data_IF_226293128839
#
_entry.id   IF_226293128839
#
_cell.length_a   1.000
_cell.length_b   1.000
_cell.length_c   1.000
_cell.angle_alpha   90.00
_cell.angle_beta   90.00
_cell.angle_gamma   90.00
#
_symmetry.space_group_name_H-M   'P 1'
#
loop_
_entity.id
_entity.type
_entity.pdbx_description
1 polymer ?
#
# COMPACT_ATOMS: atom_id res chain seq x y z
N UNK A 1 -17.08 5.72 14.04
CA UNK A 1 -17.43 7.31 13.80
C UNK A 1 -17.95 7.21 12.75
N UNK A 2 -17.56 6.47 11.31
CA UNK A 2 -18.32 6.30 10.15
C UNK A 2 -19.16 5.23 10.01
N UNK A 3 -19.66 4.22 10.82
CA UNK A 3 -20.81 3.01 10.66
C UNK A 3 -19.65 2.30 9.84
N UNK A 4 -18.35 3.05 9.47
CA UNK A 4 -18.14 1.39 8.06
C UNK A 4 -17.66 -0.16 9.37
N UNK A 5 -17.34 -0.99 8.41
CA UNK A 5 -16.77 -2.24 9.11
C UNK A 5 -15.45 -1.90 9.24
N UNK A 6 -15.05 -2.69 10.39
CA UNK A 6 -13.33 -2.97 10.80
C UNK A 6 -12.85 -3.70 9.43
N UNK A 7 -11.49 -3.40 8.78
CA UNK A 7 -10.88 -3.87 8.26
C UNK A 7 -10.66 -4.98 8.56
N UNK A 8 -10.19 -6.12 7.86
CA UNK A 8 -9.46 -7.27 8.46
C UNK A 8 -8.53 -8.07 7.09
N UNK A 9 -8.74 -7.51 5.93
CA UNK A 9 -7.97 -7.98 4.50
C UNK A 9 -7.67 -6.61 3.99
N UNK A 10 -6.45 -6.53 3.28
CA UNK A 10 -5.97 -5.60 2.28
C UNK A 10 -7.48 -5.44 0.94
N UNK A 11 -7.94 -6.44 0.58
CA UNK A 11 -8.66 -6.78 0.02
C UNK A 11 -10.42 -5.72 0.49
N UNK A 12 -10.52 -5.26 1.74
CA UNK A 12 -11.15 -4.78 1.92
C UNK A 12 -11.24 -3.31 1.56
N UNK A 13 -9.76 -2.74 1.50
CA UNK A 13 -10.02 -1.37 1.27
C UNK A 13 -10.61 -1.14 -0.14
N UNK A 14 -10.38 -2.30 -0.71
CA UNK A 14 -11.06 -1.57 -2.19
C UNK A 14 -12.28 -2.21 -2.28
N UNK A 15 -13.33 -2.24 -1.42
CA UNK A 15 -14.40 -3.12 -1.35
C UNK A 15 -15.37 -1.94 -1.95
N UNK A 16 -17.06 -1.76 -1.68
CA UNK A 16 -17.85 -0.86 -2.20
C UNK A 16 -18.46 -0.28 -0.43
N UNK A 17 -18.00 -0.85 0.04
CA UNK A 17 -18.55 -0.71 1.54
C UNK A 17 -17.60 0.66 2.54
N UNK A 18 -16.36 0.76 1.52
CA UNK A 18 -15.92 1.90 1.87
C UNK A 18 -15.90 3.07 0.74
N UNK A 19 -16.96 3.50 -0.06
CA UNK A 19 -17.37 4.03 -1.37
C UNK A 19 -18.40 4.82 -1.12
N UNK A 20 -18.81 4.12 0.39
CA UNK A 20 -20.09 5.07 0.95
C UNK A 20 -20.61 5.94 1.10
N UNK A 21 -19.15 7.03 1.17
CA UNK A 21 -19.00 8.02 1.59
C UNK A 21 -18.40 9.28 0.33
N UNK A 22 -18.34 8.27 -0.80
CA UNK A 22 -17.77 9.55 -2.08
C UNK A 22 -18.62 10.32 -2.71
N UNK A 23 -18.33 11.75 -2.66
CA UNK A 23 -16.38 11.86 -2.92
C UNK A 23 -15.55 12.03 -1.85
N UNK A 24 -16.23 11.98 -0.40
CA UNK A 24 -15.30 12.28 0.58
C UNK A 24 -14.75 10.18 0.84
N UNK A 25 -13.50 10.94 0.60
CA UNK A 25 -12.66 9.48 0.92
C UNK A 25 -12.36 9.18 2.32
N UNK A 26 -12.57 8.33 2.82
CA UNK A 26 -12.67 7.81 4.14
C UNK A 26 -11.16 6.33 3.81
N UNK A 27 -10.40 6.31 3.08
CA UNK A 27 -9.40 5.35 3.20
C UNK A 27 -8.25 6.32 2.50
N UNK A 28 -7.24 5.67 3.23
CA UNK A 28 -6.20 6.89 2.77
C UNK A 28 -5.28 5.91 2.52
N UNK A 29 -4.10 6.66 1.12
CA UNK A 29 -2.91 6.12 0.88
C UNK A 29 -1.88 6.62 0.27
N UNK A 30 -0.34 6.36 0.21
CA UNK A 30 0.49 7.04 -0.17
C UNK A 30 0.99 7.26 -1.54
N UNK A 31 1.14 8.25 -2.30
CA UNK A 31 1.87 8.16 -3.92
C UNK A 31 2.87 6.72 -4.14
N UNK A 32 3.34 6.14 -4.64
CA UNK A 32 4.43 5.51 -4.48
C UNK A 32 5.60 5.88 -5.28
N UNK A 33 5.15 6.84 -5.87
CA UNK A 33 7.15 7.74 -6.39
C UNK A 33 7.12 8.97 -5.13
N UNK A 34 6.75 9.03 -3.85
CA UNK A 34 7.30 9.71 -2.37
C UNK A 34 6.96 8.94 -1.51
N UNK A 35 6.53 7.43 -1.63
CA UNK A 35 6.29 6.96 -0.17
C UNK A 35 6.83 5.67 -1.01
N UNK A 36 8.31 4.99 0.44
CA UNK A 36 8.77 3.99 -0.14
C UNK A 36 7.88 2.96 0.95
N UNK A 37 7.79 3.18 1.98
CA UNK A 37 7.13 1.97 2.47
C UNK A 37 5.42 1.72 2.16
N UNK A 38 4.67 2.74 1.64
CA UNK A 38 3.58 2.32 0.53
C UNK A 38 3.88 1.85 -0.05
N UNK A 39 4.78 2.05 -1.24
CA UNK A 39 5.81 0.79 -1.89
C UNK A 39 5.51 -0.59 -1.87
N UNK A 40 6.42 -0.71 -0.98
CA UNK A 40 6.08 -1.37 -0.18
C UNK A 40 5.33 -2.86 0.42
N UNK A 41 3.96 -1.81 0.92
CA UNK A 41 2.49 -2.42 0.75
C UNK A 41 1.95 -3.32 -0.32
N UNK A 42 2.30 -2.21 -1.18
CA UNK A 42 1.92 -2.62 -3.03
C UNK A 42 2.71 -3.45 -3.50
N UNK A 43 3.54 -3.51 -2.82
CA UNK A 43 4.61 -5.39 -3.43
C UNK A 43 4.12 -6.48 -2.65
N UNK A 44 3.50 -6.22 -1.68
CA UNK A 44 2.80 -7.43 -0.50
C UNK A 44 1.80 -7.45 -1.16
N UNK A 45 0.95 -6.47 -1.61
CA UNK A 45 -0.22 -7.02 -2.38
C UNK A 45 0.22 -7.32 -3.24
N UNK A 46 0.46 -7.01 -4.37
CA UNK A 46 0.87 -8.33 -5.81
C UNK A 46 1.72 -9.37 -5.64
N UNK A 47 2.34 -9.38 -4.48
CA UNK A 47 2.64 -11.27 -4.55
C UNK A 47 1.65 -11.96 -3.73
N UNK A 48 0.73 -11.31 -2.74
CA UNK A 48 -0.52 -12.16 -2.17
C UNK A 48 -1.44 -12.56 -3.32
N UNK A 49 -1.81 -10.90 -4.22
CA UNK A 49 -2.55 -11.46 -5.02
C UNK A 49 -2.34 -11.91 -6.25
N UNK A 50 -1.12 -11.77 -6.91
CA UNK A 50 -0.96 -12.01 -8.18
C UNK A 50 -0.87 -10.64 -8.83
N UNK A 51 -0.26 -10.99 -10.12
CA UNK A 51 -0.12 -9.29 -11.10
C UNK A 51 -1.55 -8.96 -10.93
N UNK A 52 -2.24 -9.56 -11.64
CA UNK A 52 -3.59 -8.61 -12.41
C UNK A 52 -4.26 -8.47 -11.30
N UNK A 53 -4.75 -9.30 -10.09
CA UNK A 53 -5.67 -9.20 -9.02
C UNK A 53 -4.90 -8.02 -8.46
N UNK A 54 -3.72 -8.25 -7.91
CA UNK A 54 -3.13 -7.36 -6.98
C UNK A 54 -3.29 -5.79 -7.96
N UNK A 55 -2.98 -5.71 -9.36
CA UNK A 55 -3.22 -4.36 -9.74
C UNK A 55 -4.33 -3.82 -9.99
N UNK A 56 -5.73 -4.76 -9.67
CA UNK A 56 -7.41 -4.52 -9.99
C UNK A 56 -7.40 -3.90 -8.73
N UNK A 57 -7.25 -4.81 -7.15
CA UNK A 57 -7.22 -4.56 -6.35
C UNK A 57 -6.69 -2.72 -5.73
N UNK A 58 -5.49 -2.92 -6.07
CA UNK A 58 -4.60 -1.88 -5.90
C UNK A 58 -5.71 -0.54 -6.33
N UNK A 59 -6.02 -0.76 -7.94
CA UNK A 59 -6.87 0.36 -8.24
C UNK A 59 -7.83 0.98 -7.64
N UNK A 60 -8.91 -0.40 -7.06
CA UNK A 60 -9.76 -0.18 -6.76
C UNK A 60 -9.92 0.59 -4.91
N UNK A 61 -8.82 -0.02 -4.58
CA UNK A 61 -7.95 0.81 -3.35
C UNK A 61 -7.87 2.22 -3.11
N UNK A 62 -6.92 2.75 -4.52
CA UNK A 62 -7.05 4.33 -5.00
C UNK A 62 -8.15 4.63 -5.16
N UNK A 63 -9.68 3.90 -5.84
CA UNK A 63 -10.78 4.85 -5.89
C UNK A 63 -11.20 5.23 -4.85
N UNK A 64 -11.37 4.48 -3.49
CA UNK A 64 -11.48 4.71 -2.03
C UNK A 64 -11.04 5.70 -1.47
N UNK A 65 -9.27 6.06 -1.82
CA UNK A 65 -8.53 6.26 -0.82
C UNK A 65 -8.13 8.00 -1.54
N UNK A 66 -7.70 8.95 -0.61
CA UNK A 66 -7.13 10.10 -0.28
C UNK A 66 -5.42 9.72 -0.48
N UNK A 67 -4.98 10.12 -1.15
CA UNK A 67 -3.27 10.12 -1.61
C UNK A 67 -2.99 11.61 -1.22
N UNK A 68 -1.99 10.82 -0.28
CA UNK A 68 -1.08 11.75 0.31
C UNK A 68 0.57 11.45 -0.14
N UNK A 69 1.35 12.29 0.01
CA UNK A 69 2.46 12.49 -0.35
C UNK A 69 3.74 11.12 0.39
N UNK A 70 3.28 11.03 1.71
CA UNK A 70 4.18 10.57 2.73
C UNK A 70 2.99 9.27 3.68
N UNK A 71 3.50 8.75 3.58
CA UNK A 71 2.66 7.36 4.74
C UNK A 71 2.69 7.97 6.69
N UNK A 72 3.52 9.18 6.55
CA UNK A 72 3.61 9.40 8.31
C UNK A 72 2.24 10.93 8.01
N UNK A 73 1.92 11.16 6.71
CA UNK A 73 0.64 12.17 6.24
C UNK A 73 -0.69 11.28 6.34
N UNK A 74 -0.52 9.97 6.19
CA UNK A 74 -1.86 8.67 6.33
C UNK A 74 -1.87 8.99 7.56
N UNK A 75 -0.91 8.44 8.02
CA UNK A 75 -1.44 8.73 10.08
C UNK A 75 -2.02 9.53 10.75
N UNK A 76 -1.47 10.40 10.06
CA UNK A 76 -1.73 11.93 11.00
C UNK A 76 -3.09 12.30 10.45
N UNK A 77 -3.51 11.94 9.34
CA UNK A 77 -4.79 12.36 8.75
C UNK A 77 -5.85 11.23 9.83
N UNK A 78 -5.69 9.85 10.32
CA UNK A 78 -6.13 8.61 10.31
C UNK A 78 -6.53 9.37 12.37
N UNK A 79 -5.44 10.00 13.04
CA UNK A 79 -5.61 10.72 14.10
C UNK A 79 -5.97 11.82 14.00
N UNK A 80 -6.30 12.60 13.13
CA UNK A 80 -7.20 13.91 12.63
C UNK A 80 -8.56 13.62 12.51
N UNK A 81 -8.93 12.36 12.41
CA UNK A 81 -10.04 11.84 11.89
C UNK A 81 -10.67 12.17 10.64
N UNK A 82 -9.44 13.02 9.96
CA UNK A 82 -9.91 13.07 8.52
C UNK A 82 -9.92 11.91 7.12
N UNK A 83 -9.80 10.76 7.61
CA UNK A 83 -9.97 9.71 7.04
C UNK A 83 -10.54 8.75 8.11
N UNK A 84 -10.84 7.32 7.58
CA UNK A 84 -11.27 6.50 8.61
C UNK A 84 -10.13 5.57 9.09
N UNK A 85 -9.80 5.22 7.48
CA UNK A 85 -8.88 3.88 7.38
C UNK A 85 -7.41 4.53 6.94
N UNK A 86 -6.15 4.12 7.49
CA UNK A 86 -4.96 4.28 6.37
C UNK A 86 -3.99 3.46 6.29
N UNK A 87 -3.51 2.80 5.02
CA UNK A 87 -2.10 2.11 4.84
C UNK A 87 -0.98 2.75 5.83
N UNK A 88 -0.01 2.32 6.45
CA UNK A 88 0.82 2.76 7.00
C UNK A 88 1.45 1.11 7.83
N UNK A 89 2.95 1.52 8.25
CA UNK A 89 3.88 1.06 8.73
C UNK A 89 3.56 0.57 10.24
N UNK A 90 4.05 -0.72 10.78
CA UNK A 90 3.62 -1.06 12.21
C UNK A 90 4.36 0.22 13.04
N UNK A 91 5.30 0.67 13.36
CA UNK A 91 5.68 1.95 14.11
C UNK A 91 4.79 3.20 13.97
N UNK A 92 4.09 3.28 13.00
CA UNK A 92 2.95 4.86 12.87
C UNK A 92 1.84 3.92 12.94
N UNK A 93 1.58 2.88 12.63
CA UNK A 93 -0.05 2.71 12.92
C UNK A 93 0.14 2.12 14.33
N UNK A 94 1.06 1.54 15.04
CA UNK A 94 0.93 1.60 16.55
C UNK A 94 1.31 2.68 17.34
N UNK A 95 1.69 3.75 17.26
CA UNK A 95 2.01 5.56 17.36
C UNK A 95 0.77 5.91 17.20
N UNK A 96 -0.08 5.78 16.67
CA UNK A 96 -1.48 5.88 16.27
C UNK A 96 -2.10 5.44 17.33
N UNK A 97 -2.23 4.25 17.10
CA UNK A 97 -3.20 3.29 18.29
C UNK A 97 -2.64 4.02 19.86
N UNK A 98 -1.41 3.83 20.25
CA UNK A 98 -0.77 4.33 21.13
C UNK A 98 -1.24 5.57 21.73
N UNK A 99 -1.45 7.17 20.86
CA UNK A 99 -1.69 8.28 20.74
C UNK A 99 -3.09 8.39 20.90
N UNK A 100 -3.80 7.53 20.85
CA UNK A 100 -5.61 7.87 20.36
C UNK A 100 -6.32 6.46 20.71
N UNK A 101 -6.11 6.08 21.70
CA UNK A 101 -6.06 4.19 21.78
C UNK A 101 -7.96 3.88 21.55
N UNK A 102 -8.60 4.98 22.19
CA UNK A 102 -10.26 4.89 21.89
C UNK A 102 -10.56 5.10 20.19
N UNK A 103 -9.68 5.51 19.06
CA UNK A 103 -10.07 6.07 18.13
C UNK A 103 -9.24 5.36 16.62
N UNK A 104 -7.85 4.85 17.28
CA UNK A 104 -6.87 4.54 16.45
C UNK A 104 -6.75 3.01 16.53
N UNK A 105 -6.48 2.02 15.76
CA UNK A 105 -6.35 0.81 16.27
C UNK A 105 -5.41 0.46 14.93
N UNK A 106 -4.44 -0.36 15.01
CA UNK A 106 -3.44 -0.80 14.42
C UNK A 106 -3.52 -2.20 14.37
N UNK A 107 -3.98 -2.89 12.55
CA UNK A 107 -4.39 -4.00 12.31
C UNK A 107 -3.79 -4.61 11.30
N UNK A 108 -3.17 -6.04 11.92
CA UNK A 108 -2.40 -6.67 10.90
C UNK A 108 -3.79 -7.30 10.04
N UNK A 109 -3.29 -7.36 8.15
CA UNK A 109 -4.19 -8.06 7.83
C UNK A 109 -4.04 -9.20 7.60
N UNK A 110 -5.02 -10.16 7.46
CA UNK A 110 -5.48 -11.65 8.07
C UNK A 110 -5.44 -11.95 6.73
N UNK A 111 -4.99 -11.46 5.43
CA UNK A 111 -4.57 -12.08 4.03
C UNK A 111 -3.30 -12.21 4.01
N UNK A 112 -3.02 -11.30 5.02
CA UNK A 112 -1.43 -11.53 4.78
C UNK A 112 -0.27 -10.35 4.66
N UNK A 113 0.78 -10.21 5.47
CA UNK A 113 1.79 -8.89 5.18
C UNK A 113 2.81 -9.43 5.33
N UNK A 114 4.30 -8.65 5.78
CA UNK A 114 5.64 -9.21 6.05
C UNK A 114 5.92 -8.40 7.54
N UNK A 115 6.48 -9.18 8.18
CA UNK A 115 7.20 -8.88 9.07
C UNK A 115 9.32 -9.11 9.03
N UNK A 116 9.26 -8.38 9.12
CA UNK A 116 11.22 -7.77 9.14
C UNK A 116 11.88 -7.30 10.08
N UNK A 117 12.81 -7.68 10.48
CA UNK A 117 14.20 -6.78 10.68
C UNK A 117 14.80 -5.63 10.35
N UNK A 118 14.65 -4.73 11.23
CA UNK A 118 15.34 -3.44 10.56
C UNK A 118 17.05 -4.50 10.81
N UNK A 119 17.96 -4.22 9.48
CA UNK A 119 19.23 -4.94 9.64
C UNK A 119 20.24 -3.31 9.97
N UNK A 120 20.96 -4.39 10.65
CA UNK A 120 22.54 -3.76 10.74
C UNK A 120 23.47 -3.88 10.07
N UNK A 121 24.24 -3.45 9.14
CA UNK A 121 25.61 -3.84 8.60
C UNK A 121 26.92 -3.57 8.89
N UNK A 122 27.87 -4.71 9.05
CA UNK A 122 29.18 -4.34 9.28
C UNK A 122 30.05 -4.30 7.57
N UNK A 123 30.92 -2.95 6.97
CA UNK A 123 31.25 -3.02 6.10
C UNK A 123 32.64 -3.66 6.11
N UNK A 124 32.85 -4.48 5.03
CA UNK A 124 33.91 -5.25 4.71
C UNK A 124 35.12 -4.65 5.01
N UNK A 125 35.19 -3.33 4.68
CA UNK A 125 36.73 -2.31 4.87
C UNK A 125 36.84 -2.16 5.87
N UNK A 126 35.64 -2.03 6.77
CA UNK A 126 35.98 -1.58 8.39
C UNK A 126 37.48 -2.01 9.06
N UNK A 127 38.12 -0.70 9.32
CA UNK A 127 39.57 -1.01 10.05
C UNK A 127 39.28 -1.13 11.20
N UNK A 128 37.88 -1.17 12.23
CA UNK A 128 37.58 -1.03 13.22
C UNK A 128 36.83 -2.58 14.09
N UNK A 129 37.24 -3.49 12.86
CA UNK A 129 36.49 -4.70 12.97
C UNK A 129 36.18 -5.18 14.23
N UNK A 130 36.61 -5.63 15.45
CA UNK A 130 36.10 -5.60 16.69
C UNK A 130 35.16 -4.90 17.62
N UNK A 131 35.40 -3.36 16.95
CA UNK A 131 34.48 -2.06 17.99
C UNK A 131 33.08 -2.36 17.15
N UNK A 132 33.28 -2.27 15.89
CA UNK A 132 32.02 -2.57 15.06
C UNK A 132 31.26 -3.99 15.25
N UNK A 133 31.74 -5.31 15.98
CA UNK A 133 30.98 -6.36 15.84
C UNK A 133 30.51 -6.05 17.42
N UNK A 134 31.37 -5.61 18.46
CA UNK A 134 30.84 -4.89 19.89
C UNK A 134 29.89 -4.11 20.04
N UNK A 135 29.44 -3.16 18.86
CA UNK A 135 28.32 -2.35 19.01
C UNK A 135 27.15 -3.05 18.24
N UNK A 136 27.32 -3.74 16.91
CA UNK A 136 26.24 -4.62 16.91
C UNK A 136 25.83 -5.95 17.86
N UNK A 137 26.79 -6.17 18.39
CA UNK A 137 26.20 -7.08 19.51
C UNK A 137 25.17 -6.07 21.16
N UNK A 138 25.96 -5.20 20.98
CA UNK A 138 25.11 -4.44 21.67
C UNK A 138 23.60 -3.60 21.41
N UNK A 139 23.38 -3.10 20.48
CA UNK A 139 22.40 -3.18 19.35
C UNK A 139 21.33 -4.31 19.54
N UNK A 140 21.65 -5.39 19.31
CA UNK A 140 20.73 -6.10 19.55
C UNK A 140 20.87 -7.33 20.89
N UNK A 141 21.19 -6.37 21.98
CA UNK A 141 20.79 -6.90 23.31
C UNK A 141 19.62 -6.18 23.79
N UNK A 142 19.17 -7.22 24.54
CA UNK A 142 17.90 -6.27 25.49
C UNK A 142 18.15 -5.17 26.06
N UNK A 143 19.94 -4.63 26.48
CA UNK A 143 19.98 -3.38 26.85
C UNK A 143 20.20 -2.06 26.12
N UNK A 144 20.21 -2.59 24.67
CA UNK A 144 20.52 -1.68 23.22
C UNK A 144 19.13 -1.18 22.69
N UNK A 145 18.44 -2.06 22.79
CA UNK A 145 17.35 -2.19 22.44
C UNK A 145 15.89 -1.57 23.15
N UNK A 146 16.45 -0.39 24.76
CA UNK A 146 15.77 -0.29 25.79
C UNK A 146 15.20 1.17 24.81
N UNK A 147 16.15 1.41 23.63
CA UNK A 147 15.57 2.87 23.67
C UNK A 147 14.37 2.79 22.69
N UNK A 148 13.97 1.71 22.34
CA UNK A 148 12.87 1.44 21.32
C UNK A 148 11.33 1.73 21.67
N UNK A 149 11.75 1.89 23.54
CA UNK A 149 10.70 1.54 24.21
C UNK A 149 10.31 2.85 24.75
N UNK A 150 10.79 4.02 24.42
CA UNK A 150 10.59 5.43 24.18
C UNK A 150 9.74 5.64 23.45
N UNK A 151 8.42 6.37 23.93
CA UNK A 151 7.01 6.78 23.60
C UNK A 151 7.46 7.87 22.19
N UNK A 152 8.49 8.86 22.11
CA UNK A 152 8.78 9.48 21.03
C UNK A 152 9.38 8.72 19.97
N UNK A 153 9.88 7.49 20.15
CA UNK A 153 10.31 6.16 19.23
C UNK A 153 9.31 5.37 18.84
N UNK A 154 8.52 4.70 19.79
CA UNK A 154 7.67 2.92 19.58
C UNK A 154 7.73 2.42 18.90
N UNK A 155 9.13 1.93 18.57
CA UNK A 155 9.64 1.11 17.47
C UNK A 155 9.73 -0.31 18.31
N UNK A 156 8.88 -1.08 17.23
CA UNK A 156 8.90 -2.89 18.02
C UNK A 156 10.48 -3.29 17.97
N UNK A 157 10.77 -3.79 19.69
CA UNK A 157 12.02 -4.24 19.78
C UNK A 157 12.18 -6.12 18.82
N UNK A 158 12.73 -6.55 18.33
CA UNK A 158 13.37 -8.07 17.97
C UNK A 158 13.55 -8.70 19.07
N UNK A 159 14.21 -8.06 20.16
CA UNK A 159 14.50 -9.16 21.33
C UNK A 159 13.56 -8.90 22.37
N UNK A 160 12.71 -10.07 22.16
CA UNK A 160 11.51 -10.12 23.12
C UNK A 160 12.33 -9.86 24.78
N UNK A 161 13.38 -10.15 25.34
CA UNK A 161 13.98 -10.33 26.61
C UNK A 161 14.06 -8.33 26.71
N UNK A 162 14.30 -7.79 26.06
CA UNK A 162 13.63 -6.05 26.35
C UNK A 162 12.09 -6.16 27.26
N UNK A 163 11.18 -6.93 26.79
CA UNK A 163 10.57 -6.84 27.84
C UNK A 163 10.57 -6.74 29.45
N UNK A 164 11.66 -7.95 29.93
CA UNK A 164 11.73 -8.49 31.12
C UNK A 164 12.38 -6.60 31.51
N UNK A 165 13.09 -6.16 31.02
CA UNK A 165 13.87 -4.72 31.46
C UNK A 165 12.70 -4.08 32.10
N UNK A 166 13.45 -3.07 33.46
CA UNK A 166 12.17 -2.05 34.31
C UNK A 166 11.76 -1.42 33.14
N UNK A 167 12.16 -0.80 32.14
CA UNK A 167 11.33 0.14 31.72
C UNK A 167 10.34 -1.03 30.35
N UNK A 168 10.76 -2.27 30.20
CA UNK A 168 9.89 -2.99 29.02
C UNK A 168 9.01 -3.39 29.87
N UNK A 169 8.76 -3.29 31.07
CA UNK A 169 7.41 -3.78 31.93
C UNK A 169 6.61 -2.96 32.12
N UNK A 170 7.28 -1.74 31.84
CA UNK A 170 6.03 -0.69 31.83
C UNK A 170 5.04 -0.61 30.49
N UNK A 171 5.93 -1.07 29.58
CA UNK A 171 5.45 -0.89 27.97
C UNK A 171 4.66 -2.41 28.17
N UNK A 172 3.68 -2.38 28.72
CA UNK A 172 2.65 -3.79 28.36
C UNK A 172 2.00 -3.70 27.10
N UNK A 173 0.94 -2.29 26.64
CA UNK A 173 0.63 -1.70 25.21
C UNK A 173 1.79 -2.47 24.22
N UNK A 174 2.91 -2.34 24.59
CA UNK A 174 3.70 -2.57 23.26
C UNK A 174 3.78 -4.09 23.60
N UNK A 175 3.71 -4.69 23.98
CA UNK A 175 4.07 -6.11 24.58
C UNK A 175 2.94 -7.12 23.81
N UNK A 176 1.68 -6.48 24.44
CA UNK A 176 0.90 -7.17 23.42
C UNK A 176 0.60 -6.73 21.95
N UNK A 177 1.19 -5.92 21.52
CA UNK A 177 0.87 -5.43 20.01
C UNK A 177 2.37 -6.89 19.21
N UNK A 178 3.34 -6.48 20.09
CA UNK A 178 4.75 -7.91 19.74
C UNK A 178 4.30 -9.14 19.95
N UNK A 179 3.54 -9.20 20.54
CA UNK A 179 2.77 -10.47 20.63
C UNK A 179 1.91 -10.91 19.36
N UNK A 180 1.44 -9.87 19.12
CA UNK A 180 0.13 -10.10 17.69
C UNK A 180 1.21 -10.29 16.50
N UNK A 181 2.14 -9.69 16.40
CA UNK A 181 3.35 -9.37 15.50
C UNK A 181 3.86 -11.07 15.13
N UNK A 182 4.28 -11.91 16.40
CA UNK A 182 4.55 -13.35 16.54
C UNK A 182 3.71 -14.08 15.66
N UNK A 183 1.94 -13.57 15.76
CA UNK A 183 0.67 -14.26 15.79
C UNK A 183 0.47 -14.13 13.84
N UNK A 184 0.88 -12.82 13.65
CA UNK A 184 0.48 -12.01 11.87
C UNK A 184 1.16 -13.11 11.23
N UNK A 185 -0.19 -13.26 10.09
CA UNK A 185 -0.25 -14.03 8.99
C UNK A 185 1.20 -13.07 8.16
N UNK A 186 2.04 -13.65 7.51
CA UNK A 186 3.55 -13.53 7.37
C UNK A 186 3.62 -14.13 5.77
N UNK A 187 3.47 -13.32 4.59
CA UNK A 187 3.50 -14.25 3.73
C UNK A 187 5.32 -14.40 3.46
N UNK A 188 6.14 -15.32 2.46
CA UNK A 188 7.46 -15.00 2.48
C UNK A 188 7.70 -14.21 1.32
N UNK A 189 7.61 -13.01 1.52
CA UNK A 189 7.87 -11.95 0.45
C UNK A 189 9.38 -11.98 -0.36
N UNK A 190 9.41 -12.24 -2.20
CA UNK A 190 10.64 -12.63 -2.81
C UNK A 190 11.03 -11.08 -2.69
N UNK A 191 11.43 -10.99 -2.18
CA UNK A 191 12.67 -9.28 -2.06
C UNK A 191 13.38 -8.84 -3.65
N UNK A 192 13.61 -9.83 -4.22
CA UNK A 192 14.54 -10.19 -5.17
C UNK A 192 13.68 -9.61 -6.39
N UNK A 193 12.60 -10.29 -6.56
CA UNK A 193 11.06 -9.89 -7.35
C UNK A 193 10.75 -8.74 -7.45
N UNK A 194 10.69 -8.30 -6.02
CA UNK A 194 10.11 -7.12 -5.18
C UNK A 194 11.03 -6.00 -6.02
N UNK A 195 12.14 -6.21 -5.73
CA UNK A 195 13.49 -5.16 -6.19
C UNK A 195 13.27 -5.05 -8.03
N UNK A 196 13.44 -6.17 -8.76
CA UNK A 196 13.51 -6.27 -9.86
C UNK A 196 12.19 -5.60 -11.15
N UNK A 197 10.82 -5.23 -10.45
CA UNK A 197 9.79 -4.19 -11.13
C UNK A 197 9.49 -2.95 -10.03
N UNK A 198 10.45 -2.23 -8.83
CA UNK A 198 10.37 -1.06 -8.06
C UNK A 198 10.03 0.10 -8.62
N UNK A 199 11.36 0.38 -9.69
CA UNK A 199 10.85 1.42 -10.20
C UNK A 199 9.35 1.51 -11.64
N UNK A 200 9.47 1.01 -11.66
CA UNK A 200 8.45 0.42 -13.00
C UNK A 200 6.68 1.11 -12.32
N UNK A 201 6.43 -0.23 -10.99
CA UNK A 201 5.25 -0.18 -10.40
C UNK A 201 4.82 1.06 -9.82
N UNK A 202 6.27 2.10 -9.41
CA UNK A 202 5.76 3.15 -8.72
C UNK A 202 5.36 4.34 -9.35
N UNK A 203 5.82 4.22 -10.65
CA UNK A 203 5.40 5.20 -12.08
C UNK A 203 3.96 4.68 -12.43
N UNK A 204 3.95 3.37 -12.65
CA UNK A 204 2.34 2.86 -13.34
C UNK A 204 1.27 3.15 -11.78
N UNK A 205 1.64 2.58 -10.82
CA UNK A 205 0.65 3.63 -9.78
C UNK A 205 0.42 4.60 -9.93
N UNK A 206 1.78 5.68 -10.34
CA UNK A 206 1.28 7.16 -10.16
C UNK A 206 0.01 7.51 -11.49
N UNK A 207 0.43 6.66 -12.50
CA UNK A 207 0.09 6.91 -14.01
C UNK A 207 -1.75 6.33 -13.62
N UNK A 208 -1.78 5.31 -13.18
CA UNK A 208 -3.17 4.64 -13.18
C UNK A 208 -4.11 4.90 -11.94
N UNK A 209 -3.42 5.25 -10.65
CA UNK A 209 -4.20 5.96 -9.65
C UNK A 209 -3.96 7.32 -8.93
N UNK A 210 -2.93 7.51 -8.90
CA UNK A 210 -2.48 9.06 -8.58
C UNK A 210 -3.21 10.24 -9.55
N UNK A 211 -2.71 9.98 -10.93
CA UNK A 211 -2.82 10.64 -11.64
C UNK A 211 -4.30 11.28 -12.66
N UNK A 212 -5.21 10.31 -12.62
CA UNK A 212 -6.42 9.98 -13.12
C UNK A 212 -7.54 10.39 -11.65
N UNK A 213 -7.07 10.88 -10.85
CA UNK A 213 -8.04 10.22 -9.32
C UNK A 213 -9.35 10.79 -9.60
N UNK A 214 -9.53 11.86 -10.40
CA UNK A 214 -11.01 12.21 -10.59
C UNK A 214 -11.70 11.76 -10.94
N UNK A 215 -11.22 10.75 -12.20
CA UNK A 215 -12.00 9.99 -13.08
C UNK A 215 -12.00 8.75 -12.41
N UNK A 216 -11.13 8.30 -11.69
CA UNK A 216 -10.87 6.88 -11.25
C UNK A 216 -12.08 6.83 -10.06
N UNK A 217 -12.04 7.80 -8.80
CA UNK A 217 -13.30 8.32 -7.85
C UNK A 217 -14.32 8.57 -8.85
N UNK A 218 -15.08 8.70 -10.11
CA UNK A 218 -16.31 9.49 -9.95
C UNK A 218 -16.76 7.71 -10.61
N UNK A 219 -15.78 7.27 -11.56
CA UNK A 219 -16.67 5.69 -12.33
C UNK A 219 -16.81 4.89 -11.28
N UNK A 220 -15.52 4.67 -9.70
CA UNK A 220 -16.30 4.19 -8.70
C UNK A 220 -17.36 4.22 -8.00
N UNK A 221 -17.27 6.04 -7.69
CA UNK A 221 -18.62 6.65 -7.40
C UNK A 221 -19.80 6.02 -7.74
N UNK A 222 -19.90 6.17 -9.22
CA UNK A 222 -21.09 6.08 -10.33
C UNK A 222 -21.52 4.28 -10.18
N UNK A 223 -20.78 3.35 -10.44
CA UNK A 223 -20.83 2.17 -10.14
C UNK A 223 -21.26 1.46 -8.93
N UNK A 224 -20.89 2.19 -7.62
CA UNK A 224 -21.54 1.98 -6.17
C UNK A 224 -22.76 2.45 -6.48
N UNK A 225 -22.94 4.14 -6.91
CA UNK A 225 -24.75 4.28 -6.66
C UNK A 225 -25.73 3.39 -7.68
N UNK A 226 -25.14 2.74 -8.87
CA UNK A 226 -26.15 2.20 -9.28
C UNK A 226 -26.07 1.26 -9.41
N UNK A 227 -25.15 0.10 -8.59
CA UNK A 227 -25.89 -1.11 -7.62
C UNK A 227 -26.39 -0.43 -6.31
N UNK A 228 -25.93 0.50 -5.76
CA UNK A 228 -27.39 0.76 -4.56
C UNK A 228 -28.23 1.02 -5.03
N UNK A 229 -28.76 1.72 -6.29
CA UNK A 229 -29.99 2.05 -6.33
C UNK A 229 -30.67 0.74 -7.05
N UNK A 230 -29.94 -0.05 -7.71
CA UNK A 230 -30.66 -1.64 -8.12
C UNK A 230 -30.68 -1.38 -9.62
N UNK A 231 -29.71 -0.21 -10.33
CA UNK A 231 -29.74 0.04 -11.39
C UNK A 231 -29.03 -0.89 -12.45
N UNK A 232 -27.48 -1.26 -11.82
CA UNK A 232 -26.98 -2.29 -11.89
C UNK A 232 -27.11 -3.86 -10.87
N UNK A 233 -27.19 -5.05 -11.51
CA UNK A 233 -27.18 -6.37 -10.70
C UNK A 233 -25.48 -6.33 -10.14
N UNK A 234 -25.37 -6.90 -8.88
CA UNK A 234 -24.11 -7.76 -7.94
C UNK A 234 -23.49 -8.07 -9.63
N UNK A 235 -23.21 -8.83 -10.18
CA UNK A 235 -22.67 -9.94 -11.28
C UNK A 235 -22.81 -8.80 -12.02
N UNK A 236 -23.07 -7.48 -13.01
CA UNK A 236 -22.53 -6.29 -13.29
C UNK A 236 -21.63 -5.91 -12.82
N UNK A 237 -22.05 -5.37 -11.70
CA UNK A 237 -20.98 -4.55 -10.99
C UNK A 237 -19.58 -5.29 -10.32
N UNK A 238 -19.49 -6.40 -10.64
CA UNK A 238 -18.62 -7.18 -9.88
C UNK A 238 -17.56 -7.63 -11.30
N UNK A 239 -18.67 -7.74 -12.87
CA UNK A 239 -17.70 -7.38 -13.97
C UNK A 239 -16.63 -6.31 -14.00
N UNK A 240 -17.76 -5.18 -14.09
CA UNK A 240 -16.76 -4.11 -14.05
C UNK A 240 -16.22 -3.60 -12.94
N UNK A 241 -16.11 -4.04 -12.24
CA UNK A 241 -14.65 -4.07 -10.93
C UNK A 241 -13.87 -4.83 -11.03
N UNK A 242 -14.00 -5.93 -11.58
CA UNK A 242 -12.89 -7.06 -12.22
C UNK A 242 -11.79 -6.37 -12.87
N UNK A 243 -12.44 -5.22 -13.64
CA UNK A 243 -11.85 -5.15 -15.22
C UNK A 243 -11.04 -3.51 -14.58
N UNK A 244 -11.58 -2.92 -14.01
CA UNK A 244 -10.97 -1.77 -13.68
C UNK A 244 -9.71 -1.48 -13.20
N UNK A 245 -8.51 -2.04 -12.73
CA UNK A 245 -7.38 -1.98 -12.19
C UNK A 245 -7.29 -3.39 -13.06
N UNK A 246 -7.37 -3.72 -13.84
CA UNK A 246 -6.47 -4.81 -14.68
C UNK A 246 -5.79 -4.23 -15.48
N UNK A 247 -4.23 -4.48 -15.44
CA UNK A 247 -3.25 -4.24 -16.09
C UNK A 247 -2.80 -4.57 -17.88
N UNK A 248 -3.71 -5.64 -17.88
CA UNK A 248 -4.11 -6.12 -18.78
C UNK A 248 -5.22 -5.79 -20.31
N UNK A 249 -5.95 -4.95 -19.41
CA UNK A 249 -6.87 -4.38 -20.35
C UNK A 249 -6.57 -2.82 -20.34
N UNK A 250 -5.47 -2.24 -20.48
CA UNK A 250 -4.92 -1.17 -20.45
C UNK A 250 -4.16 -1.13 -21.39
N UNK A 251 -4.24 -0.87 -22.54
CA UNK A 251 -3.08 -1.15 -23.92
C UNK A 251 -2.81 0.21 -23.99
N UNK A 252 -1.56 0.01 -24.28
CA UNK A 252 -0.84 1.49 -24.35
C UNK A 252 0.52 1.28 -25.50
N UNK A 253 0.75 2.40 -25.91
CA UNK A 253 1.86 2.47 -27.36
C UNK A 253 3.34 2.75 -26.71
N UNK A 254 3.87 1.93 -26.43
CA UNK A 254 6.11 1.75 -25.65
C UNK A 254 6.09 2.98 -26.74
N UNK A 255 6.38 4.18 -25.81
CA UNK A 255 6.86 5.63 -26.77
C UNK A 255 8.70 5.69 -27.29
N UNK A 256 9.03 3.90 -27.03
CA UNK A 256 9.93 3.74 -27.72
C UNK A 256 10.16 2.70 -28.25
N UNK A 257 9.67 2.12 -28.59
CA UNK A 257 9.16 0.60 -29.69
C UNK A 257 7.90 1.55 -30.37
N UNK A 258 7.15 2.12 -30.34
CA UNK A 258 5.73 2.23 -31.40
C UNK A 258 5.01 1.02 -30.96
N UNK A 259 5.23 -0.18 -30.30
CA UNK A 259 4.63 -1.09 -30.39
C UNK A 259 3.40 -1.16 -29.74
N UNK A 260 2.50 -2.02 -29.47
CA UNK A 260 1.33 -2.11 -28.10
C UNK A 260 1.60 -2.76 -27.38
N UNK A 261 1.44 -2.51 -26.02
CA UNK A 261 1.98 -3.35 -25.20
C UNK A 261 1.28 -3.50 -24.22
N UNK A 262 0.95 -3.93 -22.89
CA UNK A 262 0.43 -4.03 -21.61
C UNK A 262 1.00 -4.64 -20.73
N UNK A 263 0.71 -4.01 -19.37
CA UNK A 263 1.49 -3.85 -18.29
C UNK A 263 1.96 -5.22 -17.40
N UNK A 264 2.97 -6.04 -18.00
CA UNK A 264 2.18 -7.66 -17.54
C UNK A 264 3.73 -7.55 -16.59
N UNK A 265 4.10 -8.09 -15.60
CA UNK A 265 5.19 -8.54 -15.15
C UNK A 265 6.29 -8.38 -15.76
N UNK A 266 6.53 -9.34 -16.88
CA UNK A 266 7.50 -9.41 -17.47
C UNK A 266 8.02 -8.31 -17.99
N UNK A 267 7.04 -7.67 -18.70
CA UNK A 267 7.11 -6.27 -18.99
C UNK A 267 7.66 -4.79 -17.97
N UNK A 268 6.71 -4.99 -16.72
CA UNK A 268 7.59 -3.96 -15.61
C UNK A 268 9.04 -4.59 -15.61
N UNK A 269 9.42 -5.67 -15.36
CA UNK A 269 10.51 -5.97 -14.86
C UNK A 269 11.55 -5.58 -16.20
N UNK A 270 11.26 -5.90 -17.42
CA UNK A 270 12.61 -5.60 -18.56
C UNK A 270 12.60 -4.01 -18.62
N UNK A 271 11.53 -3.02 -18.58
CA UNK A 271 11.92 -1.84 -18.36
C UNK A 271 12.59 -0.93 -17.06
N UNK A 272 12.84 -1.88 -15.94
CA UNK A 272 12.30 -0.85 -14.67
C UNK A 272 13.52 -0.54 -14.06
N UNK A 273 15.11 -1.41 -14.77
CA UNK A 273 16.57 -0.37 -14.72
C UNK A 273 16.72 0.81 -15.36
N UNK A 274 15.70 1.03 -16.58
CA UNK A 274 15.66 2.40 -17.65
C UNK A 274 14.94 3.20 -16.67
N UNK A 275 13.42 2.99 -16.26
CA UNK A 275 12.68 3.70 -15.21
C UNK A 275 13.60 4.18 -14.07
N UNK A 276 14.38 3.39 -13.72
CA UNK A 276 15.20 4.15 -12.37
C UNK A 276 16.43 5.20 -13.01
N UNK A 277 16.81 5.31 -14.51
CA UNK A 277 17.83 5.96 -14.54
C UNK A 277 17.32 7.23 -15.51
N UNK A 278 16.75 6.59 -16.53
CA UNK A 278 16.05 7.76 -17.54
C UNK A 278 14.64 8.54 -16.98
N UNK A 279 15.18 9.83 -16.98
CA UNK A 279 13.88 10.54 -16.56
C UNK A 279 13.22 10.83 -17.72
N UNK A 280 13.59 11.16 -18.57
CA UNK A 280 12.66 11.72 -20.19
C UNK A 280 11.94 10.20 -20.41
N UNK A 281 12.34 8.85 -20.38
CA UNK A 281 11.64 7.54 -20.46
C UNK A 281 10.71 7.39 -19.63
N UNK A 282 11.02 7.24 -18.43
CA UNK A 282 10.02 7.44 -17.36
C UNK A 282 8.98 8.64 -17.20
N UNK A 283 8.88 9.82 -18.09
CA UNK A 283 7.94 10.47 -18.00
C UNK A 283 7.01 10.41 -19.30
N UNK A 284 7.73 9.59 -20.95
CA UNK A 284 7.08 9.00 -21.35
C UNK A 284 6.26 8.00 -21.42
N UNK A 285 6.80 7.31 -20.21
CA UNK A 285 6.12 6.21 -20.19
C UNK A 285 4.87 5.83 -19.25
N UNK A 286 5.33 7.14 -18.26
CA UNK A 286 3.90 7.28 -17.58
C UNK A 286 3.10 8.31 -18.18
N UNK A 287 3.30 9.23 -19.03
CA UNK A 287 2.20 10.06 -19.93
C UNK A 287 1.45 8.77 -21.05
N UNK A 288 1.73 7.65 -21.03
CA UNK A 288 1.39 6.59 -21.90
C UNK A 288 0.70 6.24 -21.29
N UNK A 289 0.68 5.68 -20.20
CA UNK A 289 0.08 4.81 -19.14
C UNK A 289 -1.20 5.66 -18.45
N UNK A 290 -1.05 7.18 -18.55
CA UNK A 290 -2.14 7.81 -18.12
C UNK A 290 -3.07 7.75 -18.95
N UNK A 291 -2.87 7.98 -20.76
CA UNK A 291 -3.44 7.73 -21.47
C UNK A 291 -4.21 6.66 -21.82
N UNK A 292 -3.92 5.84 -21.57
CA UNK A 292 -4.63 3.79 -21.43
C UNK A 292 -5.61 4.36 -20.29
N UNK A 293 -4.90 4.38 -18.81
CA UNK A 293 -6.05 4.52 -17.80
C UNK A 293 -6.83 5.47 -18.07
N UNK A 294 -6.90 6.42 -18.27
CA UNK A 294 -7.92 7.59 -18.72
C UNK A 294 -8.75 6.91 -19.78
N UNK A 295 -8.38 6.40 -21.00
CA UNK A 295 -9.38 5.63 -22.22
C UNK A 295 -10.17 4.41 -21.66
N UNK A 296 -9.34 4.03 -20.59
CA UNK A 296 -10.05 2.12 -19.99
C UNK A 296 -11.22 2.77 -19.08
N UNK A 297 -10.85 3.73 -18.29
CA UNK A 297 -11.72 4.19 -17.65
C UNK A 297 -13.40 5.19 -18.06
N UNK A 298 -13.18 5.75 -19.07
CA UNK A 298 -13.94 6.19 -20.45
C UNK A 298 -14.66 5.56 -20.47
N UNK A 299 -14.11 4.01 -21.19
CA UNK A 299 -14.76 2.68 -21.99
C UNK A 299 -15.68 2.10 -21.02
N UNK A 300 -15.18 1.89 -19.48
CA UNK A 300 -16.22 1.59 -18.43
C UNK A 300 -16.75 2.25 -17.99
N UNK A 301 -17.17 3.67 -18.09
CA UNK A 301 -17.89 4.67 -17.59
C UNK A 301 -19.30 4.40 -18.70
N UNK A 302 -19.07 4.15 -20.07
CA UNK A 302 -19.96 4.17 -21.42
C UNK A 302 -20.36 2.99 -21.11
N UNK A 303 -19.74 1.88 -20.73
CA UNK A 303 -19.96 0.60 -20.46
C UNK A 303 -21.44 0.81 -19.54
N UNK A 304 -20.90 1.17 -18.07
CA UNK A 304 -21.77 1.43 -17.18
C UNK A 304 -23.24 2.00 -18.01
N UNK A 305 -23.03 3.38 -18.16
CA UNK A 305 -24.06 4.05 -18.82
C UNK A 305 -25.12 3.38 -19.69
N UNK A 306 -24.34 2.50 -20.52
CA UNK A 306 -25.17 1.67 -21.34
C UNK A 306 -26.29 0.78 -20.60
N UNK A 307 -25.78 -0.52 -19.08
CA UNK A 307 -26.34 -0.83 -18.37
C UNK A 307 -27.85 0.04 -17.46
N UNK A 308 -27.33 1.32 -17.22
CA UNK A 308 -28.09 2.08 -16.85
C UNK A 308 -29.26 2.91 -17.10
N UNK A 309 -29.02 2.66 -18.98
CA UNK A 309 -29.97 3.26 -19.96
C UNK A 309 -31.36 2.58 -19.92
N UNK A 310 -31.14 0.39 -19.97
CA UNK A 310 -32.28 -0.44 -20.20
C UNK A 310 -32.85 -0.29 -18.95
#
# INVERSE_FOLDING_TARGET
>A
YYGLPEPTTWADLGSPVYAAYLPTTLVGTADATTSTSNTRIFQIILQIYGWEEGWNLLVRMGANARIFDQSGNVRDAVINREIAVGTTIDFYGYTAQWLNPEFCRYVFPADGTIVNADPIALLTTSQNRELAQGFIKWVISPEGQRVWLDGNINRMPINEAVFDTPEGQQRADLAEVYQKTKEALTIKFNSTEGASYYSSIRSFHRAVIVLPQIQLEKLWEDMNWALETGEITQEEFDELASRIGNPLEMEFTDPETGETQVFTKAYAQSINQRMATDVEYKQRMTDAWLAAALAHYEELSEELAGLTAG
#
